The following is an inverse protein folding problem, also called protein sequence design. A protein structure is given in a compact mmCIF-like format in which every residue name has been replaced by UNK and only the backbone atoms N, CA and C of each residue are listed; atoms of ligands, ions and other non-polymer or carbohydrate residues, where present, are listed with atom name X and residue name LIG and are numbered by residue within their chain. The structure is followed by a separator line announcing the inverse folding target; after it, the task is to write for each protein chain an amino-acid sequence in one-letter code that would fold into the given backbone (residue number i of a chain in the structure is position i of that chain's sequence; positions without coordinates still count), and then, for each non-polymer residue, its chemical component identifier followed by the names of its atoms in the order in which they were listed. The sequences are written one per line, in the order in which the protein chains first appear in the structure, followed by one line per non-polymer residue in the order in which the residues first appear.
data_IF_257928188324
#
_entry.id   IF_257928188324
#
_cell.length_a   1.000
_cell.length_b   1.000
_cell.length_c   1.000
_cell.angle_alpha   90.00
_cell.angle_beta   90.00
_cell.angle_gamma   90.00
#
_symmetry.space_group_name_H-M   'P 1'
#
loop_
_entity.id
_entity.type
_entity.pdbx_description
1 polymer ?
#
# COMPACT_ATOMS: atom_id res chain seq x y z
N UNK A 1 49.49 -47.64 20.00
CA UNK A 1 48.43 -47.98 20.74
C UNK A 1 47.91 -46.48 21.56
N UNK A 2 48.94 -45.88 22.22
CA UNK A 2 48.96 -44.60 22.93
C UNK A 2 48.83 -43.48 22.47
N UNK A 3 49.54 -43.58 21.35
CA UNK A 3 49.47 -41.97 19.97
C UNK A 3 48.21 -42.47 19.42
N UNK A 4 47.28 -43.26 18.94
CA UNK A 4 46.25 -43.61 18.52
C UNK A 4 44.90 -43.15 19.42
N UNK A 5 45.18 -43.53 20.86
CA UNK A 5 44.10 -43.20 22.11
C UNK A 5 43.99 -41.08 22.00
N UNK A 6 45.15 -40.70 22.18
CA UNK A 6 45.70 -39.59 21.92
C UNK A 6 45.00 -38.90 21.02
N UNK A 7 44.60 -38.90 19.69
CA UNK A 7 44.58 -38.86 19.05
C UNK A 7 42.89 -38.42 18.59
N UNK A 8 42.52 -40.05 18.70
CA UNK A 8 41.03 -40.08 19.34
C UNK A 8 40.37 -38.96 19.80
N UNK A 9 40.89 -38.88 21.29
CA UNK A 9 40.74 -37.92 22.65
C UNK A 9 40.77 -36.34 22.11
N UNK A 10 41.69 -36.21 20.94
CA UNK A 10 41.96 -34.82 20.88
C UNK A 10 40.59 -34.42 19.50
N UNK A 11 40.31 -35.69 18.90
CA UNK A 11 38.92 -35.13 17.98
C UNK A 11 38.09 -35.31 18.56
N UNK A 12 38.08 -35.49 19.32
CA UNK A 12 36.48 -35.42 20.36
C UNK A 12 36.46 -34.25 20.87
N UNK A 13 37.16 -33.61 22.01
CA UNK A 13 37.76 -32.32 22.13
C UNK A 13 37.36 -31.04 21.14
N UNK A 14 37.45 -31.19 19.64
CA UNK A 14 37.29 -30.16 18.98
C UNK A 14 35.76 -30.03 18.82
N UNK A 15 34.72 -31.51 18.84
CA UNK A 15 33.41 -32.07 18.52
C UNK A 15 32.88 -31.01 19.27
N UNK A 16 33.11 -29.59 20.23
CA UNK A 16 31.99 -29.12 20.47
C UNK A 16 31.45 -27.56 20.20
N UNK A 17 30.45 -27.33 20.17
CA UNK A 17 29.57 -25.98 19.66
C UNK A 17 29.37 -25.59 18.62
N UNK A 18 28.99 -26.06 17.34
CA UNK A 18 27.88 -25.41 16.66
C UNK A 18 26.62 -24.98 16.93
N UNK A 19 27.03 -23.62 17.80
CA UNK A 19 26.02 -23.02 18.35
C UNK A 19 25.13 -22.37 17.48
N UNK A 20 23.79 -23.17 16.61
CA UNK A 20 22.91 -22.43 15.61
C UNK A 20 22.79 -20.81 16.40
N UNK A 21 23.17 -19.87 15.65
CA UNK A 21 22.79 -18.27 16.62
C UNK A 21 21.60 -18.13 15.46
N UNK A 22 20.47 -18.21 16.42
CA UNK A 22 18.99 -17.74 15.76
C UNK A 22 19.02 -16.42 16.18
N UNK A 23 19.10 -15.08 15.57
CA UNK A 23 18.26 -14.19 16.02
C UNK A 23 16.83 -14.40 16.57
N UNK A 24 16.24 -13.59 17.32
CA UNK A 24 15.06 -13.40 18.04
C UNK A 24 14.15 -12.66 16.65
N UNK A 25 14.53 -11.81 15.93
CA UNK A 25 13.68 -10.91 14.80
C UNK A 25 13.70 -12.11 13.45
N UNK A 26 14.00 -13.13 13.36
CA UNK A 26 14.35 -14.68 12.42
C UNK A 26 13.01 -15.79 13.27
N UNK A 27 13.16 -15.63 14.50
CA UNK A 27 11.64 -16.69 15.28
C UNK A 27 10.83 -15.95 15.84
N UNK A 28 10.56 -14.75 16.16
CA UNK A 28 9.48 -14.09 16.84
C UNK A 28 9.02 -12.38 15.75
N UNK A 29 8.08 -12.12 16.52
CA UNK A 29 7.29 -10.82 15.76
C UNK A 29 6.46 -10.13 16.98
N UNK A 30 6.77 -8.76 16.81
CA UNK A 30 6.18 -8.26 18.38
C UNK A 30 4.84 -8.43 18.15
N UNK A 31 4.29 -8.82 19.35
CA UNK A 31 2.72 -9.35 19.59
C UNK A 31 1.96 -7.74 19.83
N UNK A 32 2.06 -6.82 19.09
CA UNK A 32 1.74 -5.20 18.13
C UNK A 32 1.79 -5.04 17.30
N UNK A 33 1.65 -6.00 16.37
CA UNK A 33 2.01 -5.74 14.87
C UNK A 33 0.83 -5.56 13.92
N UNK A 34 -0.16 -4.38 14.88
CA UNK A 34 -1.31 -3.66 14.75
C UNK A 34 -1.33 -3.16 13.25
N UNK A 35 -1.20 -3.36 11.81
CA UNK A 35 -1.22 -2.42 11.26
C UNK A 35 -2.34 -1.58 11.03
N UNK A 36 -2.01 -0.44 11.02
CA UNK A 36 -3.52 0.42 10.70
C UNK A 36 -3.96 0.47 9.57
N UNK A 37 -5.21 0.35 9.01
CA UNK A 37 -5.36 0.31 7.73
C UNK A 37 -6.10 1.77 7.31
N UNK A 38 -5.28 2.19 6.12
CA UNK A 38 -5.92 3.60 5.86
C UNK A 38 -6.39 3.58 4.75
N UNK A 39 -7.22 4.67 4.47
CA UNK A 39 -8.51 4.67 3.35
C UNK A 39 -8.77 6.25 3.11
N UNK A 40 -8.49 6.40 1.98
CA UNK A 40 -8.44 7.66 1.04
C UNK A 40 -9.60 7.32 -0.01
N UNK A 41 -10.20 9.30 -0.20
CA UNK A 41 -11.11 9.18 -1.28
C UNK A 41 -9.93 10.71 -2.33
N UNK A 42 -10.36 10.42 -3.67
CA UNK A 42 -9.31 11.01 -4.33
C UNK A 42 -10.00 11.20 -5.66
N UNK A 43 -8.96 11.53 -6.51
CA UNK A 43 -9.19 11.74 -8.00
C UNK A 43 -7.87 11.27 -8.98
N UNK A 44 -8.11 10.53 -9.96
CA UNK A 44 -7.11 9.99 -10.82
C UNK A 44 -7.28 11.34 -11.98
N UNK A 45 -6.33 11.64 -12.98
CA UNK A 45 -6.72 12.33 -13.90
C UNK A 45 -5.68 11.86 -15.32
N UNK A 46 -5.60 12.45 -16.03
CA UNK A 46 -4.98 12.14 -17.06
C UNK A 46 -5.42 10.88 -17.89
N UNK A 47 -6.48 10.51 -17.42
CA UNK A 47 -7.57 9.26 -18.51
C UNK A 47 -7.69 9.42 -19.67
N UNK A 48 -7.66 8.70 -20.76
CA UNK A 48 -6.98 8.93 -22.59
C UNK A 48 -8.85 8.45 -22.71
N UNK A 49 -10.12 9.63 -22.30
CA UNK A 49 -11.17 9.07 -22.34
C UNK A 49 -12.15 8.28 -21.61
N UNK A 50 -11.65 7.42 -20.65
CA UNK A 50 -11.52 6.31 -19.66
C UNK A 50 -12.09 6.86 -18.21
N UNK A 51 -11.86 7.91 -17.95
CA UNK A 51 -12.73 8.22 -16.94
C UNK A 51 -14.01 8.11 -16.33
N UNK A 52 -14.13 9.02 -15.47
CA UNK A 52 -16.20 8.56 -15.29
C UNK A 52 -16.70 9.64 -16.22
N UNK A 53 -17.99 9.02 -15.92
CA UNK A 53 -19.64 9.74 -17.08
C UNK A 53 -19.72 11.21 -16.69
N UNK A 54 -20.34 11.83 -17.24
CA UNK A 54 -21.93 12.76 -16.49
C UNK A 54 -22.93 12.00 -15.47
N UNK A 55 -22.51 10.88 -15.59
CA UNK A 55 -23.66 10.35 -14.65
C UNK A 55 -23.44 10.37 -13.43
N UNK A 56 -21.80 10.38 -12.99
CA UNK A 56 -20.65 10.35 -11.89
C UNK A 56 -21.46 11.35 -11.09
N UNK A 57 -22.47 11.79 -10.55
CA UNK A 57 -21.93 13.33 -9.92
C UNK A 57 -20.90 13.55 -8.54
N UNK A 58 -20.85 12.41 -8.36
CA UNK A 58 -19.81 12.75 -7.18
C UNK A 58 -18.61 13.13 -7.91
N UNK A 59 -17.98 12.55 -8.80
CA UNK A 59 -16.65 12.91 -9.57
C UNK A 59 -16.75 14.42 -10.00
N UNK A 60 -17.69 14.63 -10.41
CA UNK A 60 -17.81 16.18 -10.66
C UNK A 60 -17.72 17.07 -9.47
N UNK A 61 -18.53 17.00 -8.77
CA UNK A 61 -18.54 17.49 -7.71
C UNK A 61 -16.88 17.82 -7.00
N UNK A 62 -16.62 16.26 -6.48
CA UNK A 62 -14.92 16.56 -6.24
C UNK A 62 -14.08 17.31 -6.88
N UNK A 63 -13.87 17.45 -8.10
CA UNK A 63 -13.28 18.07 -9.35
C UNK A 63 -13.59 19.20 -9.03
N UNK A 64 -14.33 19.86 -8.75
CA UNK A 64 -15.67 21.22 -8.66
C UNK A 64 -14.66 22.04 -7.67
N UNK A 65 -15.31 20.94 -6.20
CA UNK A 65 -14.29 21.63 -4.67
C UNK A 65 -12.96 22.01 -4.94
N UNK A 66 -12.41 20.78 -5.62
CA UNK A 66 -10.98 20.40 -5.66
C UNK A 66 -10.35 22.18 -6.92
N UNK A 67 -11.00 22.34 -7.89
CA UNK A 67 -10.46 23.62 -8.45
C UNK A 67 -10.80 24.91 -7.87
N UNK A 68 -12.04 24.76 -7.11
CA UNK A 68 -12.57 26.23 -6.33
C UNK A 68 -11.35 26.09 -4.74
N UNK A 69 -10.42 25.42 -4.44
CA UNK A 69 -9.61 25.54 -3.30
C UNK A 69 -8.77 25.60 -3.69
N UNK A 70 -8.26 25.24 -5.14
CA UNK A 70 -7.40 26.24 -5.86
C UNK A 70 -7.57 27.59 -6.48
N UNK A 71 -8.31 28.35 -6.40
CA UNK A 71 -8.80 29.70 -6.65
C UNK A 71 -9.44 29.86 -7.96
N UNK A 72 -9.81 28.29 -8.62
CA UNK A 72 -10.65 28.29 -9.52
C UNK A 72 -12.14 27.96 -9.78
N UNK A 73 -13.05 29.29 -10.11
CA UNK A 73 -14.02 29.00 -9.94
C UNK A 73 -14.70 28.38 -11.29
N UNK A 74 -15.69 27.23 -11.49
CA UNK A 74 -16.21 26.54 -12.52
C UNK A 74 -17.88 26.05 -11.77
N UNK A 75 -18.51 26.38 -13.32
CA UNK A 75 -19.84 25.62 -12.77
C UNK A 75 -20.28 24.66 -13.25
N UNK A 76 -20.98 23.31 -12.34
CA UNK A 76 -20.56 22.17 -12.22
C UNK A 76 -21.23 21.58 -13.63
N UNK A 77 -22.15 22.53 -14.54
CA UNK A 77 -22.73 22.04 -15.95
C UNK A 77 -21.51 22.17 -16.47
N UNK A 78 -20.62 22.86 -16.78
CA UNK A 78 -19.85 22.67 -17.98
C UNK A 78 -18.59 22.36 -17.87
N UNK A 79 -18.07 21.24 -16.75
CA UNK A 79 -16.97 20.59 -16.10
C UNK A 79 -17.66 19.13 -16.83
N UNK A 80 -16.54 18.57 -17.73
CA UNK A 80 -16.13 17.23 -18.36
C UNK A 80 -14.90 16.48 -17.57
N UNK A 81 -15.75 15.59 -17.33
CA UNK A 81 -15.04 14.63 -16.67
C UNK A 81 -14.88 12.63 -17.28
N UNK A 82 -14.56 12.97 -18.39
CA UNK A 82 -14.06 12.04 -19.32
C UNK A 82 -12.77 11.62 -19.36
N UNK A 83 -12.10 12.40 -18.63
CA UNK A 83 -10.50 12.24 -18.35
C UNK A 83 -10.24 12.13 -17.11
N UNK A 84 -11.35 11.95 -16.11
CA UNK A 84 -10.89 12.04 -14.29
C UNK A 84 -11.70 11.54 -13.97
N UNK A 85 -11.14 10.09 -12.82
CA UNK A 85 -12.34 9.52 -12.55
C UNK A 85 -11.96 9.53 -10.66
N UNK A 86 -12.79 9.33 -10.29
CA UNK A 86 -13.27 9.47 -8.53
C UNK A 86 -12.48 8.24 -7.91
N UNK A 87 -12.04 7.43 -7.13
CA UNK A 87 -11.28 6.65 -6.46
C UNK A 87 -10.94 6.63 -5.02
N UNK A 88 -11.08 5.06 -4.58
CA UNK A 88 -10.59 4.57 -3.69
C UNK A 88 -9.55 4.32 -3.35
N UNK A 89 -8.60 5.01 -2.64
CA UNK A 89 -7.42 4.79 -2.09
C UNK A 89 -6.96 4.32 -0.64
N UNK A 90 -6.66 2.75 -1.14
CA UNK A 90 -6.35 2.35 0.06
C UNK A 90 -4.61 2.10 0.69
N UNK A 91 -4.56 1.83 1.74
CA UNK A 91 -3.11 1.38 2.43
C UNK A 91 -2.93 0.70 3.91
N UNK A 92 -1.80 0.68 4.01
CA UNK A 92 -1.27 -0.15 5.17
C UNK A 92 -0.40 0.38 6.13
N UNK A 93 -0.66 1.24 7.20
CA UNK A 93 0.26 1.43 7.73
C UNK A 93 0.94 0.87 9.38
N UNK A 94 2.12 0.06 8.63
CA UNK A 94 3.10 -0.48 10.29
C UNK A 94 3.40 0.51 11.32
N UNK A 95 3.05 0.40 12.46
CA UNK A 95 3.09 0.85 13.19
C UNK A 95 4.86 1.15 13.73
N UNK A 96 5.64 0.62 13.52
CA UNK A 96 6.84 1.27 13.19
C UNK A 96 7.22 2.07 12.14
N UNK A 97 6.57 2.48 11.19
CA UNK A 97 7.05 3.43 9.87
C UNK A 97 6.97 4.85 10.45
N UNK A 98 7.83 5.79 10.25
CA UNK A 98 8.34 7.02 10.80
C UNK A 98 7.96 8.22 10.01
N UNK A 99 7.37 9.22 10.42
CA UNK A 99 7.13 10.47 9.59
C UNK A 99 7.84 10.25 8.40
N UNK A 100 7.38 11.08 6.93
CA UNK A 100 8.68 10.94 5.95
C UNK A 100 8.74 9.45 4.89
N UNK A 101 8.43 8.24 5.92
CA UNK A 101 8.91 6.95 4.62
C UNK A 101 7.37 6.99 4.01
N UNK A 102 7.61 6.22 2.96
CA UNK A 102 6.68 5.88 1.89
C UNK A 102 6.29 4.24 2.19
N UNK A 103 4.91 4.46 1.98
CA UNK A 103 4.50 3.28 1.34
C UNK A 103 3.72 3.12 0.42
N UNK A 104 3.59 1.81 -0.42
CA UNK A 104 2.36 1.83 -1.31
C UNK A 104 1.15 1.81 -1.11
N UNK A 105 0.20 2.02 -2.13
CA UNK A 105 -1.57 2.10 -2.01
C UNK A 105 -2.08 1.69 -3.42
N UNK A 106 -2.95 1.08 -3.28
CA UNK A 106 -4.23 0.44 -4.03
C UNK A 106 -4.77 1.68 -4.39
N UNK A 107 -5.24 2.06 -5.61
CA UNK A 107 -6.37 2.85 -5.96
C UNK A 107 -6.86 2.12 -6.58
N UNK A 108 -8.61 1.87 -5.95
CA UNK A 108 -9.77 1.33 -7.06
C UNK A 108 -10.55 2.45 -7.41
N UNK A 109 -11.41 2.42 -9.10
CA UNK A 109 -12.51 2.82 -9.13
C UNK A 109 -13.22 3.10 -8.37
N UNK A 110 -14.43 4.03 -8.35
CA UNK A 110 -15.15 4.09 -7.34
C UNK A 110 -16.65 4.43 -8.22
N UNK A 111 -16.19 5.09 -9.33
CA UNK A 111 -17.54 5.56 -10.12
C UNK A 111 -17.63 4.41 -11.51
N UNK A 112 -17.59 5.23 -12.85
CA UNK A 112 -18.11 4.28 -14.09
C UNK A 112 -17.06 4.53 -14.70
N UNK A 113 -15.84 4.97 -14.42
CA UNK A 113 -14.32 4.82 -15.57
C UNK A 113 -14.48 3.46 -15.85
N UNK A 114 -13.80 3.14 -16.66
CA UNK A 114 -13.78 2.30 -17.67
C UNK A 114 -12.03 1.38 -17.40
N UNK A 115 -11.15 2.48 -17.46
CA UNK A 115 -9.84 2.00 -16.99
C UNK A 115 -9.70 3.55 -16.04
N UNK A 116 -8.54 3.05 -15.60
CA UNK A 116 -7.27 4.14 -14.83
C UNK A 116 -6.08 4.03 -15.36
N UNK A 117 -5.70 3.89 -16.26
CA UNK A 117 -4.10 3.59 -17.27
C UNK A 117 -4.07 4.85 -17.29
N UNK A 118 -2.73 4.95 -17.23
CA UNK A 118 -1.98 6.53 -17.72
C UNK A 118 -2.44 7.00 -16.53
N UNK A 119 -3.44 7.27 -15.86
CA UNK A 119 -3.78 7.99 -15.17
C UNK A 119 -2.94 8.42 -13.70
N UNK A 120 -2.94 9.76 -13.24
CA UNK A 120 -2.28 10.14 -12.31
C UNK A 120 -3.28 10.19 -10.81
N UNK A 121 -2.92 9.60 -9.99
CA UNK A 121 -3.54 10.09 -8.87
C UNK A 121 -2.96 11.51 -8.39
N UNK A 122 -4.11 12.29 -7.51
CA UNK A 122 -4.17 13.80 -7.31
C UNK A 122 -3.59 13.68 -5.69
N UNK A 123 -3.16 14.57 -5.31
CA UNK A 123 -2.80 14.57 -3.47
C UNK A 123 -4.21 14.11 -2.83
N UNK A 124 -4.03 13.06 -2.07
CA UNK A 124 -5.12 11.83 -1.52
C UNK A 124 -4.73 12.16 -0.10
N UNK A 125 -5.70 13.07 0.94
CA UNK A 125 -5.15 12.27 2.14
C UNK A 125 -5.41 11.02 2.74
N UNK A 126 -4.62 9.87 3.11
CA UNK A 126 -5.42 8.65 3.55
C UNK A 126 -5.42 8.89 5.28
N UNK A 127 -6.51 8.13 5.66
CA UNK A 127 -7.33 8.22 7.45
C UNK A 127 -7.28 7.02 7.63
N UNK A 128 -7.30 6.64 9.11
CA UNK A 128 -7.36 5.66 9.54
C UNK A 128 -9.37 5.67 9.54
N UNK A 129 -9.92 4.14 9.89
CA UNK A 129 -11.60 4.33 10.22
C UNK A 129 -11.89 5.21 11.04
N UNK A 130 -11.38 5.88 12.08
CA UNK A 130 -11.73 6.84 12.72
C UNK A 130 -11.35 8.71 12.46
N UNK A 131 -11.08 8.51 11.35
CA UNK A 131 -11.04 9.66 10.18
C UNK A 131 -9.48 10.74 10.88
N UNK A 132 -8.43 10.29 11.52
CA UNK A 132 -7.21 10.21 11.79
C UNK A 132 -6.17 10.23 10.12
N UNK A 133 -6.03 11.23 10.05
CA UNK A 133 -4.73 11.33 8.74
C UNK A 133 -3.56 11.14 8.79
N UNK A 134 -3.17 10.10 8.31
CA UNK A 134 -1.77 9.81 8.98
C UNK A 134 -0.93 10.25 7.72
N UNK A 135 -1.08 10.03 6.26
CA UNK A 135 -0.02 9.95 5.00
C UNK A 135 -1.18 10.84 4.12
N UNK A 136 -0.43 10.95 2.97
CA UNK A 136 -1.01 11.56 1.99
C UNK A 136 -0.34 10.94 0.81
N UNK A 137 -1.45 10.48 -0.45
CA UNK A 137 -1.10 9.53 -1.22
C UNK A 137 -1.12 10.15 -2.35
N UNK A 138 -0.25 10.04 -3.61
CA UNK A 138 0.41 10.90 -5.18
C UNK A 138 0.92 9.87 -5.84
N UNK A 139 0.79 10.27 -7.64
CA UNK A 139 1.87 9.91 -8.32
C UNK A 139 0.80 8.58 -9.25
N UNK A 140 1.64 8.42 -10.43
CA UNK A 140 1.68 7.77 -11.47
C UNK A 140 0.23 6.18 -10.98
N UNK A 141 -0.13 5.74 -11.57
CA UNK A 141 -0.78 4.60 -11.29
C UNK A 141 -0.09 3.52 -12.35
N UNK A 142 0.05 2.50 -11.42
CA UNK A 142 0.48 1.15 -12.54
C UNK A 142 -0.94 0.46 -12.78
N UNK A 143 -1.08 0.23 -13.31
CA UNK A 143 -2.34 -1.15 -13.40
C UNK A 143 -1.20 -2.60 -13.98
N UNK A 144 -2.12 -3.72 -13.73
CA UNK A 144 -1.22 -4.70 -13.61
C UNK A 144 -1.81 -5.48 -15.02
N UNK A 145 -2.62 -4.73 -16.10
CA UNK A 145 -3.16 -5.40 -17.21
C UNK A 145 -3.45 -4.32 -18.67
N UNK A 146 -3.52 -4.54 -19.63
CA UNK A 146 -3.62 -3.81 -20.55
C UNK A 146 -4.91 -3.96 -21.82
N UNK A 147 -5.72 -3.53 -21.97
CA UNK A 147 -6.87 -3.85 -22.78
C UNK A 147 -6.29 -3.72 -24.02
N UNK A 148 -6.29 -4.64 -24.99
CA UNK A 148 -6.33 -4.63 -26.48
C UNK A 148 -7.72 -5.13 -27.15
N UNK A 149 -8.24 -4.38 -27.93
CA UNK A 149 -9.14 -4.19 -28.95
C UNK A 149 -8.53 -5.09 -29.95
N UNK A 150 -8.45 -5.92 -30.31
CA UNK A 150 -8.05 -6.69 -31.67
C UNK A 150 -9.45 -6.79 -32.35
N UNK A 151 -9.30 -6.66 -33.63
CA UNK A 151 -10.52 -6.05 -35.04
C UNK A 151 -10.86 -8.01 -34.85
N UNK A 152 -12.05 -7.90 -34.97
CA UNK A 152 -12.48 -9.47 -34.97
C UNK A 152 -12.81 -10.61 -33.81
N UNK A 153 -13.68 -10.64 -32.53
CA UNK A 153 -14.50 -11.84 -32.13
C UNK A 153 -14.04 -12.29 -30.68
N UNK A 154 -12.46 -11.42 -30.41
CA UNK A 154 -11.77 -12.42 -29.43
C UNK A 154 -11.26 -11.13 -28.43
N UNK A 155 -12.61 -11.16 -27.42
CA UNK A 155 -12.36 -10.20 -26.33
C UNK A 155 -11.33 -10.69 -25.08
N UNK A 156 -9.97 -10.56 -25.60
CA UNK A 156 -9.01 -11.15 -24.43
C UNK A 156 -9.00 -10.53 -23.12
N UNK A 157 -10.30 -10.23 -22.67
CA UNK A 157 -10.49 -9.61 -20.97
C UNK A 157 -9.22 -10.78 -20.03
N UNK A 158 -7.86 -9.89 -20.38
CA UNK A 158 -6.86 -10.30 -19.59
C UNK A 158 -6.71 -8.67 -18.14
N UNK A 159 -6.97 -8.82 -17.25
CA UNK A 159 -6.61 -8.27 -16.07
C UNK A 159 -7.20 -6.58 -15.67
N UNK A 160 -7.22 -6.19 -14.48
CA UNK A 160 -8.05 -5.58 -13.46
C UNK A 160 -7.62 -3.83 -14.04
N UNK A 161 -8.39 -3.23 -14.84
CA UNK A 161 -8.07 -2.04 -16.05
C UNK A 161 -8.60 -0.48 -14.73
N UNK A 162 -9.83 -1.42 -13.84
CA UNK A 162 -10.02 -0.49 -12.36
C UNK A 162 -9.16 -0.30 -11.45
N UNK A 163 -8.32 -1.12 -11.06
CA UNK A 163 -7.56 -0.96 -9.84
C UNK A 163 -6.09 -0.89 -10.46
N UNK A 164 -5.44 0.19 -9.36
CA UNK A 164 -3.93 0.15 -9.88
C UNK A 164 -3.18 0.26 -8.67
N UNK A 165 -1.89 0.16 -8.71
CA UNK A 165 -0.74 0.64 -7.57
C UNK A 165 -0.10 2.18 -7.93
N UNK A 166 -0.06 2.49 -6.36
CA UNK A 166 1.17 3.64 -6.88
C UNK A 166 2.11 3.37 -5.42
N UNK A 167 3.33 3.13 -6.11
CA UNK A 167 4.46 2.04 -5.44
C UNK A 167 5.09 3.27 -4.97
N UNK A 168 5.37 3.52 -3.93
CA UNK A 168 5.85 4.44 -2.80
C UNK A 168 4.89 5.89 -2.76
N UNK A 169 3.74 5.88 -3.51
CA UNK A 169 3.16 7.45 -3.52
C UNK A 169 2.48 7.19 -2.72
N UNK A 170 2.22 6.86 -1.26
CA UNK A 170 1.98 7.71 0.02
C UNK A 170 2.92 7.74 0.85
N UNK A 171 3.34 9.44 1.32
CA UNK A 171 4.11 9.97 2.57
C UNK A 171 3.68 9.68 3.68
N UNK A 172 4.33 9.23 4.32
CA UNK A 172 4.06 9.29 6.11
C UNK A 172 3.84 10.61 6.71
N UNK A 173 2.78 11.66 7.10
CA UNK A 173 3.07 12.59 7.39
C UNK A 173 3.15 12.90 9.21
N UNK A 174 2.21 11.24 9.98
CA UNK A 174 2.37 11.75 11.07
C UNK A 174 2.46 9.97 11.90
N UNK A 175 3.43 9.88 12.80
CA UNK A 175 4.03 9.04 13.16
C UNK A 175 2.55 8.03 13.61
N UNK A 176 2.69 6.80 13.52
CA UNK A 176 1.48 6.19 14.74
C UNK A 176 1.61 6.41 15.90
N UNK A 177 0.71 6.61 16.72
CA UNK A 177 0.74 6.69 18.27
C UNK A 177 0.96 5.19 18.72
N UNK A 178 2.21 5.61 18.89
CA UNK A 178 3.59 4.37 19.72
C UNK A 178 2.39 3.74 20.63
N UNK A 179 2.34 2.47 20.73
CA UNK A 179 1.58 2.51 21.81
C UNK A 179 2.58 1.80 22.93
N UNK A 180 2.91 2.91 24.13
CA UNK A 180 3.48 2.76 25.49
C UNK A 180 5.00 2.74 25.30
N UNK A 181 5.52 3.41 26.08
CA UNK A 181 6.87 2.64 26.52
C UNK A 181 6.58 1.74 27.18
N UNK A 182 6.99 0.15 26.28
CA UNK A 182 6.66 -0.35 26.64
C UNK A 182 7.45 -0.93 27.99
N UNK A 183 7.23 -1.17 29.36
CA UNK A 183 7.85 -1.43 29.93
C UNK A 183 8.05 -3.48 30.70
N UNK A 184 7.15 -3.70 29.23
CA UNK A 184 7.97 -5.24 28.84
C UNK A 184 7.42 -5.64 27.58
N UNK A 185 8.51 -5.78 26.95
CA UNK A 185 8.17 -6.53 25.66
C UNK A 185 7.94 -8.05 25.16
N UNK A 186 6.61 -8.10 24.54
CA UNK A 186 6.32 -9.16 24.16
C UNK A 186 5.80 -9.58 23.22
N UNK A 187 6.78 -10.78 22.70
CA UNK A 187 7.01 -11.26 21.37
C UNK A 187 5.84 -12.48 21.23
N UNK A 188 5.67 -13.05 19.87
CA UNK A 188 5.25 -13.55 19.87
C UNK A 188 5.74 -14.76 18.81
N UNK A 189 6.43 -16.46 19.17
CA UNK A 189 6.84 -16.78 17.93
C UNK A 189 5.74 -17.03 16.72
N UNK A 190 6.82 -16.94 15.55
CA UNK A 190 6.36 -17.74 14.52
C UNK A 190 5.28 -18.70 14.10
N UNK A 191 6.34 -19.99 14.67
CA UNK A 191 5.96 -21.10 15.09
C UNK A 191 6.00 -21.80 16.03
N UNK A 192 5.20 -21.35 16.90
CA UNK A 192 4.74 -21.56 18.36
C UNK A 192 5.09 -22.98 18.30
N UNK A 193 5.86 -23.83 19.10
CA UNK A 193 5.83 -25.41 19.56
C UNK A 193 6.09 -25.59 20.86
N UNK A 194 5.48 -26.49 21.92
CA UNK A 194 6.00 -26.85 23.23
C UNK A 194 6.53 -27.84 23.55
N UNK A 195 7.45 -28.09 22.01
CA UNK A 195 8.14 -29.62 22.17
C UNK A 195 9.51 -29.61 21.87
#
# INVERSE_FOLDING_TARGET
MKKLTISCLILMLTASVFGTTVRIKDIAKFQSENTIPLIGYGLVVGLDGTGDSRSTQFTIQSLVNMMERMGVTVEKNQVKVKNVAAVMVTGELSPFMTAGARIDVTVSSMGDASSLQGGTLLITPLADPAGNVYASAQGPISIGGFNISSGQGDKFINNYTLVGRVPNGAIIEKQPPVTQQLSSVKLRLQTPDFT
#
